data_IF_641393574395
#
_entry.id   IF_641393574395
#
_cell.length_a   1.000
_cell.length_b   1.000
_cell.length_c   1.000
_cell.angle_alpha   90.00
_cell.angle_beta   90.00
_cell.angle_gamma   90.00
#
_symmetry.space_group_name_H-M   'P 1'
#
loop_
_entity.id
_entity.type
_entity.pdbx_description
1 polymer ?
#
# COMPACT_ATOMS: atom_id res chain seq x y z
N UNK A 1 3.22 10.72 11.41
CA UNK A 1 3.93 10.27 11.86
C UNK A 1 5.17 8.78 11.34
N UNK A 2 4.32 8.11 10.70
CA UNK A 2 4.75 7.08 10.17
C UNK A 2 5.70 7.95 8.62
N UNK A 3 4.97 8.77 7.66
CA UNK A 3 5.77 8.86 6.87
C UNK A 3 6.89 9.84 6.53
N UNK A 4 6.83 10.84 7.91
CA UNK A 4 7.79 11.69 8.48
C UNK A 4 9.23 11.18 8.59
N UNK A 5 8.87 9.65 9.19
CA UNK A 5 9.78 8.70 9.48
C UNK A 5 10.67 7.65 8.39
N UNK A 6 9.65 7.72 7.14
CA UNK A 6 10.45 7.16 5.98
C UNK A 6 10.82 8.25 5.45
N UNK A 7 10.39 9.30 5.24
CA UNK A 7 11.02 10.67 4.30
C UNK A 7 12.50 11.06 5.05
N UNK A 8 12.59 10.59 6.80
CA UNK A 8 14.11 10.49 6.95
C UNK A 8 14.72 9.60 6.62
N UNK A 9 14.24 8.51 6.84
CA UNK A 9 15.38 7.00 6.34
C UNK A 9 15.67 7.20 4.73
N UNK A 10 14.68 7.59 3.97
CA UNK A 10 15.07 7.31 2.55
C UNK A 10 16.14 8.78 2.53
N UNK A 11 16.26 10.17 2.87
CA UNK A 11 16.79 10.98 2.73
C UNK A 11 18.32 11.03 3.18
N UNK A 12 18.86 10.02 4.58
CA UNK A 12 20.39 9.94 4.37
C UNK A 12 20.98 8.95 3.03
N UNK A 13 20.17 8.39 2.27
CA UNK A 13 20.96 7.56 1.89
C UNK A 13 20.59 7.45 0.29
N UNK A 14 19.65 8.04 -0.10
CA UNK A 14 18.82 8.43 -1.40
C UNK A 14 19.59 8.54 -2.44
N UNK A 15 20.06 7.60 -3.62
CA UNK A 15 20.68 7.87 -4.80
C UNK A 15 19.13 8.12 -5.43
N UNK A 16 19.72 8.48 -6.95
CA UNK A 16 19.06 8.92 -8.06
C UNK A 16 17.93 8.17 -8.86
N UNK A 17 18.18 7.08 -8.60
CA UNK A 17 16.93 5.59 -8.58
C UNK A 17 15.77 5.55 -8.36
N UNK A 18 16.31 5.72 -6.57
CA UNK A 18 15.68 5.47 -5.88
C UNK A 18 14.69 7.16 -5.45
N UNK A 19 15.29 8.25 -5.99
CA UNK A 19 14.60 9.66 -6.18
C UNK A 19 13.24 9.43 -7.35
N UNK A 20 13.94 8.86 -8.58
CA UNK A 20 13.13 8.78 -9.97
C UNK A 20 12.09 7.41 -9.61
N UNK A 21 12.09 6.63 -8.60
CA UNK A 21 11.67 5.58 -8.13
C UNK A 21 10.27 6.15 -7.04
N UNK A 22 10.46 7.20 -6.47
CA UNK A 22 9.86 7.76 -5.63
C UNK A 22 8.93 8.69 -6.70
N UNK A 23 9.50 9.39 -7.54
CA UNK A 23 8.82 10.30 -8.40
C UNK A 23 7.77 9.97 -9.13
N UNK A 24 8.02 8.22 -9.99
CA UNK A 24 6.56 7.61 -10.28
C UNK A 24 5.99 7.38 -10.03
N UNK A 25 6.01 6.69 -8.26
CA UNK A 25 4.45 6.53 -7.81
C UNK A 25 3.65 8.02 -7.51
N UNK A 26 4.67 8.86 -6.99
CA UNK A 26 4.18 10.23 -6.75
C UNK A 26 3.21 11.00 -8.14
N UNK A 27 3.56 10.54 -9.42
CA UNK A 27 2.86 10.65 -10.51
C UNK A 27 1.69 10.07 -10.56
N UNK A 28 1.63 8.39 -10.54
CA UNK A 28 0.60 7.77 -10.15
C UNK A 28 -0.35 8.30 -9.28
N UNK A 29 0.07 8.32 -8.04
CA UNK A 29 -0.85 8.97 -7.13
C UNK A 29 -1.72 10.27 -7.02
N UNK A 30 -0.69 11.40 -8.55
CA UNK A 30 -1.29 12.47 -8.90
C UNK A 30 -0.44 13.62 -7.82
N UNK A 31 0.70 13.31 -7.39
CA UNK A 31 1.02 14.25 -6.74
C UNK A 31 2.63 15.05 -7.03
N UNK A 32 2.71 16.35 -6.92
CA UNK A 32 4.15 17.06 -7.37
C UNK A 32 5.17 16.31 -7.00
N UNK A 33 6.12 16.33 -7.65
CA UNK A 33 7.61 15.91 -7.03
C UNK A 33 8.24 16.51 -5.54
N UNK A 34 7.67 17.35 -5.04
CA UNK A 34 8.13 18.02 -4.08
C UNK A 34 7.36 17.74 -2.54
N UNK A 35 8.25 17.54 -1.68
CA UNK A 35 7.08 17.24 0.07
C UNK A 35 7.57 18.40 0.36
N UNK A 36 6.87 19.15 1.13
CA UNK A 36 7.33 20.08 2.71
C UNK A 36 6.90 19.54 3.60
N UNK A 37 7.42 19.03 4.80
CA UNK A 37 7.81 19.50 6.03
C UNK A 37 7.23 20.51 6.83
N UNK A 38 6.62 20.58 7.36
CA UNK A 38 6.01 21.92 8.08
C UNK A 38 5.61 21.70 9.53
N UNK A 39 6.14 22.45 10.49
CA UNK A 39 6.43 21.80 11.53
C UNK A 39 7.07 23.11 12.89
N UNK A 40 6.61 23.32 14.21
CA UNK A 40 6.03 24.42 14.97
C UNK A 40 7.53 23.47 16.33
N UNK A 41 8.22 24.43 16.52
CA UNK A 41 8.54 24.37 18.13
C UNK A 41 8.11 24.59 19.01
N UNK A 42 8.23 23.71 20.37
CA UNK A 42 7.90 23.93 21.58
C UNK A 42 8.76 25.21 22.18
N UNK A 43 7.91 26.39 22.13
CA UNK A 43 8.24 27.85 22.87
C UNK A 43 8.59 27.47 24.12
N UNK A 44 9.62 28.06 25.20
CA UNK A 44 9.39 27.30 26.66
C UNK A 44 8.32 27.60 26.94
N UNK A 45 7.99 26.96 27.45
CA UNK A 45 6.75 26.61 28.93
C UNK A 45 7.86 26.54 30.19
N UNK A 46 7.28 27.18 31.03
CA UNK A 46 7.78 27.39 32.27
C UNK A 46 7.67 25.78 33.16
N UNK A 47 6.98 24.48 32.82
CA UNK A 47 6.65 23.53 33.11
C UNK A 47 7.75 22.84 32.22
N UNK A 48 8.71 22.93 31.35
CA UNK A 48 9.78 22.20 30.65
C UNK A 48 11.16 22.54 30.54
N UNK A 49 11.86 22.31 31.48
CA UNK A 49 13.36 22.76 31.72
C UNK A 49 13.73 23.50 30.73
N UNK A 50 15.24 23.43 30.64
CA UNK A 50 15.87 24.57 29.51
C UNK A 50 15.85 23.77 28.25
N UNK A 51 16.00 23.51 26.81
CA UNK A 51 15.66 22.80 25.77
C UNK A 51 17.55 22.30 25.64
N UNK A 52 17.90 22.50 25.96
CA UNK A 52 19.57 22.38 26.49
C UNK A 52 19.91 21.38 26.94
N UNK A 53 19.03 21.28 28.57
CA UNK A 53 19.47 20.05 29.11
C UNK A 53 18.59 18.88 29.03
N UNK A 54 17.03 18.85 28.43
CA UNK A 54 16.39 17.70 27.47
C UNK A 54 17.21 17.68 26.21
N UNK A 55 17.52 17.94 25.35
CA UNK A 55 18.06 17.48 24.70
C UNK A 55 19.66 16.74 25.43
N UNK A 56 20.23 17.15 26.06
CA UNK A 56 21.51 16.61 26.43
C UNK A 56 20.83 15.27 27.59
N UNK A 57 20.49 15.29 27.84
CA UNK A 57 19.64 14.12 28.89
C UNK A 57 18.95 13.15 27.75
N UNK A 58 18.56 13.18 26.42
CA UNK A 58 18.22 12.38 25.68
C UNK A 58 18.96 12.22 24.43
N UNK A 59 19.89 12.83 24.28
CA UNK A 59 21.12 12.40 23.77
C UNK A 59 21.83 10.85 24.44
N UNK A 60 22.23 11.45 25.52
CA UNK A 60 22.71 10.16 26.20
C UNK A 60 21.65 8.72 26.25
N UNK A 61 20.60 8.64 25.98
CA UNK A 61 19.68 7.83 26.24
C UNK A 61 19.64 7.16 24.66
N UNK A 62 19.82 8.07 23.93
CA UNK A 62 19.73 7.47 22.54
C UNK A 62 20.38 6.68 21.65
N UNK A 63 19.61 5.29 21.06
CA UNK A 63 19.99 3.96 20.64
C UNK A 63 21.17 4.35 19.86
N UNK A 64 20.85 5.86 18.74
CA UNK A 64 21.57 5.89 17.50
C UNK A 64 22.95 6.40 17.87
N UNK A 65 23.01 7.04 18.85
CA UNK A 65 23.91 7.58 19.86
C UNK A 65 24.91 6.78 21.04
N UNK A 66 24.38 5.58 20.78
CA UNK A 66 25.11 4.89 22.18
C UNK A 66 26.60 4.52 22.03
N UNK A 67 27.15 4.22 20.56
CA UNK A 67 28.32 3.88 20.60
C UNK A 67 29.59 4.95 20.48
N UNK A 68 28.77 6.46 20.16
CA UNK A 68 29.51 7.67 20.46
C UNK A 68 30.42 7.78 21.33
N UNK A 69 31.57 8.59 21.39
CA UNK A 69 32.58 9.09 22.49
C UNK A 69 31.63 10.18 23.23
N UNK A 70 32.14 10.49 24.37
CA UNK A 70 31.86 11.55 25.34
C UNK A 70 31.75 12.91 24.46
N UNK A 71 32.95 12.76 23.80
CA UNK A 71 33.15 14.49 22.85
C UNK A 71 32.08 14.11 21.62
N UNK A 72 31.99 13.26 20.88
CA UNK A 72 31.07 13.26 19.67
C UNK A 72 29.77 13.58 20.28
N UNK A 73 29.52 12.94 21.64
CA UNK A 73 28.06 13.57 21.83
C UNK A 73 27.72 14.30 22.12
N UNK A 74 28.51 15.29 22.90
CA UNK A 74 28.43 16.72 23.19
C UNK A 74 28.47 17.73 21.77
N UNK A 75 29.33 17.75 20.61
CA UNK A 75 28.89 17.98 19.53
C UNK A 75 27.89 17.77 18.40
N UNK A 76 26.98 16.75 18.94
CA UNK A 76 25.67 16.35 18.51
C UNK A 76 25.01 17.34 19.72
N UNK A 77 24.73 17.73 20.78
CA UNK A 77 23.77 18.37 21.50
C UNK A 77 24.26 19.75 21.35
N UNK A 78 25.75 20.27 21.16
CA UNK A 78 25.70 21.37 20.73
C UNK A 78 25.69 21.82 19.07
N UNK A 79 25.35 21.09 18.29
CA UNK A 79 24.21 21.32 16.94
C UNK A 79 22.89 21.00 17.02
N UNK A 80 22.06 20.03 17.64
CA UNK A 80 21.07 20.00 18.21
C UNK A 80 20.32 21.29 18.66
N UNK A 81 21.32 21.63 19.95
CA UNK A 81 20.52 23.22 20.64
C UNK A 81 21.14 24.39 19.74
N UNK A 82 22.24 24.40 18.46
CA UNK A 82 22.81 25.42 17.92
C UNK A 82 20.96 25.75 16.97
N UNK A 83 20.67 24.68 16.87
CA UNK A 83 19.77 24.30 15.12
C UNK A 83 17.80 25.34 16.24
N UNK A 84 17.96 24.61 17.62
CA UNK A 84 16.55 24.77 17.93
C UNK A 84 16.89 25.88 18.28
N UNK A 85 17.60 26.70 19.17
CA UNK A 85 17.80 28.33 19.44
C UNK A 85 17.83 29.14 17.91
N UNK A 86 18.37 28.64 17.18
CA UNK A 86 17.96 29.30 16.17
C UNK A 86 16.61 29.63 15.00
N UNK A 87 15.93 28.39 15.57
CA UNK A 87 14.57 28.56 15.07
C UNK A 87 13.63 29.08 16.10
N UNK A 88 13.94 29.01 17.25
CA UNK A 88 13.32 29.59 18.26
C UNK A 88 13.24 30.80 18.56
N UNK A 89 14.24 31.13 18.41
CA UNK A 89 14.65 32.82 18.32
C UNK A 89 13.95 33.95 17.23
N UNK A 90 13.60 33.15 16.19
CA UNK A 90 12.68 33.40 15.58
C UNK A 90 11.47 33.91 15.61
N UNK A 91 10.68 35.03 14.59
CA UNK A 91 8.89 35.65 15.06
C UNK A 91 8.34 34.45 14.45
N UNK A 92 9.10 33.67 13.62
CA UNK A 92 7.46 32.52 13.02
C UNK A 92 7.43 31.49 14.13
N UNK A 93 6.06 31.36 13.80
CA UNK A 93 5.69 29.62 14.33
C UNK A 93 6.06 28.71 13.84
N UNK A 94 5.73 28.83 12.44
CA UNK A 94 5.69 27.49 11.36
C UNK A 94 7.00 27.56 10.64
N UNK A 95 7.94 26.57 10.26
CA UNK A 95 8.63 26.36 9.45
C UNK A 95 8.42 25.25 8.44
N UNK A 96 9.19 25.47 7.22
CA UNK A 96 8.97 24.50 5.93
C UNK A 96 10.44 24.31 5.84
N UNK A 97 10.51 22.78 5.64
CA UNK A 97 11.06 22.30 5.31
C UNK A 97 10.87 21.17 3.52
N UNK A 98 11.82 21.73 2.45
CA UNK A 98 11.27 21.38 1.09
C UNK A 98 11.65 20.18 1.02
N UNK A 99 11.51 19.22 0.53
CA UNK A 99 12.33 17.88 -0.37
C UNK A 99 11.46 18.17 -2.15
N UNK A 100 13.12 18.08 -2.83
CA UNK A 100 12.68 17.87 -4.12
C UNK A 100 13.08 16.76 -4.89
N UNK A 101 12.35 16.38 -5.60
CA UNK A 101 13.14 14.73 -5.99
C UNK A 101 13.15 15.01 -7.27
N UNK A 102 13.35 16.25 -8.30
CA UNK A 102 13.49 16.10 -9.41
C UNK A 102 14.86 16.80 -9.47
N UNK A 103 15.34 17.34 -8.19
CA UNK A 103 16.24 18.38 -8.30
C UNK A 103 17.74 17.51 -7.03
N UNK A 104 18.48 17.28 -7.68
CA UNK A 104 20.19 17.07 -7.27
C UNK A 104 20.37 18.03 -6.22
N UNK A 105 19.86 19.56 -7.11
CA UNK A 105 20.85 20.07 -5.83
C UNK A 105 20.32 20.06 -4.43
N UNK A 106 19.31 18.99 -3.50
CA UNK A 106 19.30 19.44 -1.99
C UNK A 106 20.63 20.00 -1.42
N UNK A 107 20.91 20.95 -1.11
CA UNK A 107 22.57 20.96 -0.16
C UNK A 107 22.64 20.39 0.84
N UNK A 108 24.41 19.24 0.68
CA UNK A 108 24.13 18.76 1.76
C UNK A 108 23.53 19.43 3.20
N UNK A 109 23.58 20.86 3.60
CA UNK A 109 23.10 21.05 4.77
C UNK A 109 21.71 21.26 5.04
N UNK A 110 21.34 20.97 4.28
CA UNK A 110 19.57 20.19 4.00
C UNK A 110 19.43 19.19 4.94
N UNK A 111 20.14 18.03 4.73
CA UNK A 111 19.89 16.41 5.29
C UNK A 111 19.94 16.93 7.02
N UNK A 112 21.04 17.62 7.35
CA UNK A 112 21.31 17.98 8.68
C UNK A 112 20.02 18.65 9.18
N UNK A 113 19.22 19.27 8.39
CA UNK A 113 18.31 20.17 8.73
C UNK A 113 17.12 19.16 9.38
N UNK A 114 16.58 18.06 8.60
CA UNK A 114 15.74 17.22 8.41
C UNK A 114 16.17 16.23 9.24
N UNK A 115 17.31 15.69 9.70
CA UNK A 115 17.97 14.62 11.05
C UNK A 115 17.60 15.69 12.37
N UNK A 116 17.83 16.77 12.39
CA UNK A 116 17.65 17.72 13.94
C UNK A 116 15.92 18.02 13.84
N UNK A 117 15.23 18.27 12.84
CA UNK A 117 13.83 18.55 13.11
C UNK A 117 13.21 16.81 13.90
N UNK A 118 14.11 15.46 12.65
CA UNK A 118 13.12 14.33 13.49
C UNK A 118 13.88 14.13 14.90
N UNK A 119 15.38 14.88 15.13
CA UNK A 119 15.89 14.01 16.71
C UNK A 119 14.97 15.36 17.43
N UNK A 120 14.56 16.63 17.22
CA UNK A 120 13.50 17.37 17.90
C UNK A 120 12.38 16.77 18.11
N UNK A 121 12.19 16.20 17.43
CA UNK A 121 10.57 15.81 17.53
C UNK A 121 10.36 14.32 18.52
N UNK A 122 12.06 13.76 18.41
CA UNK A 122 12.01 12.23 19.41
C UNK A 122 12.15 12.79 20.81
N UNK A 123 12.49 14.14 20.81
CA UNK A 123 12.73 14.81 21.90
C UNK A 123 11.46 15.27 22.61
N UNK A 124 10.47 15.51 22.13
CA UNK A 124 9.31 16.16 22.65
C UNK A 124 9.64 17.22 22.16
N UNK A 125 10.41 18.22 21.24
CA UNK A 125 10.96 19.98 21.41
C UNK A 125 10.22 20.59 20.06
N UNK A 126 9.56 19.67 19.22
CA UNK A 126 8.62 19.73 18.09
C UNK A 126 7.14 19.38 18.39
N UNK A 127 6.44 20.59 18.22
CA UNK A 127 4.72 20.32 18.90
C UNK A 127 4.15 20.00 17.24
N UNK A 128 4.30 20.29 16.64
CA UNK A 128 3.20 19.77 15.31
C UNK A 128 4.40 19.78 14.23
N UNK A 129 4.43 18.67 13.58
CA UNK A 129 5.10 18.12 12.40
C UNK A 129 4.39 17.71 11.14
N UNK A 130 3.98 18.66 10.26
CA UNK A 130 2.98 17.49 8.83
C UNK A 130 3.89 17.90 7.72
N UNK A 131 3.79 16.67 7.08
CA UNK A 131 3.83 16.09 5.82
C UNK A 131 3.00 16.77 5.62
N UNK A 132 3.10 17.68 4.18
CA UNK A 132 2.06 18.11 3.05
C UNK A 132 2.74 17.76 1.50
N UNK A 133 1.91 16.99 1.05
CA UNK A 133 2.08 16.91 -0.67
C UNK A 133 1.28 17.79 -1.76
N UNK A 134 2.21 18.36 -2.30
CA UNK A 134 1.66 19.30 -3.40
C UNK A 134 0.57 18.82 -4.57
N UNK A 135 -0.20 19.09 -5.13
CA UNK A 135 -0.82 18.92 -5.90
C UNK A 135 -1.44 20.37 -6.69
N UNK A 136 -1.69 20.06 -8.06
CA UNK A 136 -1.84 20.83 -9.45
C UNK A 136 -2.78 22.35 -8.62
N UNK A 137 -3.88 21.87 -7.89
CA UNK A 137 -4.35 22.92 -7.11
C UNK A 137 -4.87 22.52 -5.81
N UNK A 138 -4.22 21.64 -4.95
CA UNK A 138 -4.17 21.84 -3.50
C UNK A 138 -3.10 21.00 -3.14
N UNK A 139 -3.04 21.75 -1.79
CA UNK A 139 -2.15 20.69 -1.36
C UNK A 139 -2.34 19.94 0.20
N UNK A 140 -2.23 18.72 0.37
CA UNK A 140 -2.93 18.08 1.19
C UNK A 140 -1.84 17.49 2.25
N UNK A 141 -2.43 17.55 3.61
CA UNK A 141 -1.14 16.96 4.54
C UNK A 141 -1.45 15.52 4.52
N UNK A 142 -0.22 14.75 5.05
CA UNK A 142 -0.50 12.88 5.20
C UNK A 142 -2.01 12.97 5.77
N UNK A 143 -2.33 13.59 6.85
CA UNK A 143 -3.54 13.06 7.46
C UNK A 143 -5.07 13.14 6.92
N UNK A 144 -5.02 13.79 5.57
CA UNK A 144 -6.06 13.90 4.84
C UNK A 144 -5.82 13.55 3.05
N UNK A 145 -5.32 12.59 3.13
CA UNK A 145 -4.86 11.44 2.60
C UNK A 145 -6.10 10.72 2.15
N UNK A 146 -6.68 9.76 1.19
CA UNK A 146 -6.92 8.88 1.15
C UNK A 146 -6.55 7.47 1.77
N UNK A 147 -7.29 6.58 2.39
CA UNK A 147 -6.67 5.25 2.85
C UNK A 147 -5.36 4.77 1.74
N UNK A 148 -6.24 4.90 0.08
CA UNK A 148 -5.54 4.18 -0.54
C UNK A 148 -4.10 4.91 -1.15
N UNK A 149 -4.14 5.89 -1.07
CA UNK A 149 -3.11 6.76 -1.53
C UNK A 149 -2.18 6.39 -0.13
N UNK A 150 -2.30 7.03 0.81
CA UNK A 150 -2.13 6.39 1.66
C UNK A 150 -1.14 5.10 2.01
N UNK A 151 -1.59 3.96 2.14
CA UNK A 151 -1.25 2.84 2.05
C UNK A 151 -0.60 2.76 1.04
N UNK A 152 -0.76 2.85 -0.47
CA UNK A 152 0.58 2.80 -2.01
C UNK A 152 1.45 3.64 -1.35
N UNK A 153 1.81 4.69 -1.09
CA UNK A 153 3.00 5.79 -0.73
C UNK A 153 3.85 4.89 0.53
N UNK A 154 3.27 4.68 1.57
CA UNK A 154 3.76 4.20 2.73
C UNK A 154 4.27 2.65 2.38
N UNK A 155 3.48 2.08 1.73
CA UNK A 155 4.26 0.65 1.28
C UNK A 155 5.98 0.87 0.42
N UNK A 156 5.44 1.71 -0.82
CA UNK A 156 6.51 2.25 -1.44
C UNK A 156 7.63 2.60 -0.56
N UNK A 157 7.62 3.82 -0.12
CA UNK A 157 8.78 4.25 0.83
C UNK A 157 9.24 3.32 1.78
N UNK A 158 8.47 2.55 2.46
CA UNK A 158 9.22 1.58 3.40
C UNK A 158 9.89 0.58 2.53
N UNK A 159 9.46 0.43 1.48
CA UNK A 159 9.85 -1.14 0.79
C UNK A 159 11.09 -0.17 -0.02
N UNK A 160 11.32 1.29 -0.65
CA UNK A 160 12.67 2.25 -0.68
C UNK A 160 13.48 2.11 0.10
N UNK A 161 13.23 2.36 1.60
CA UNK A 161 13.84 2.85 3.08
C UNK A 161 14.78 1.65 3.37
N UNK A 162 14.17 0.43 2.69
CA UNK A 162 14.75 -0.96 3.61
C UNK A 162 15.31 -1.36 2.47
N UNK A 163 15.46 -1.42 1.05
CA UNK A 163 15.83 -2.25 0.26
C UNK A 163 17.49 -1.47 0.12
N UNK A 164 18.30 -1.11 0.48
CA UNK A 164 19.81 -0.81 0.60
C UNK A 164 20.53 -1.91 0.42
N UNK A 165 20.15 -3.07 0.88
CA UNK A 165 21.26 -4.04 1.16
C UNK A 165 20.92 -4.78 -0.46
N UNK A 166 21.91 -5.67 -1.36
CA UNK A 166 21.94 -6.95 -2.01
C UNK A 166 21.16 -7.84 -0.99
N UNK A 167 19.79 -8.69 -1.70
CA UNK A 167 19.59 -9.90 -1.26
C UNK A 167 18.65 -9.35 0.06
N UNK A 168 17.81 -8.54 -0.30
CA UNK A 168 16.50 -8.42 0.73
C UNK A 168 15.36 -8.90 0.49
N UNK A 169 15.08 -9.63 1.27
CA UNK A 169 13.40 -10.24 1.36
C UNK A 169 12.58 -9.18 2.09
N UNK A 170 11.49 -8.35 0.82
CA UNK A 170 10.91 -8.33 1.25
C UNK A 170 9.00 -9.12 1.11
N UNK A 171 8.55 -8.66 2.29
CA UNK A 171 7.34 -9.60 3.02
C UNK A 171 6.08 -8.67 2.73
N UNK A 172 5.18 -9.20 2.08
CA UNK A 172 4.02 -8.29 2.35
C UNK A 172 2.59 -8.99 2.58
N UNK A 173 1.73 -8.49 3.20
CA UNK A 173 0.55 -9.11 3.47
C UNK A 173 -0.46 -8.20 3.78
N UNK A 174 -1.31 -8.53 2.50
CA UNK A 174 -3.00 -8.20 2.11
C UNK A 174 -1.90 -6.65 1.64
N UNK A 175 -1.17 -6.39 0.73
CA UNK A 175 -0.96 -4.68 0.01
C UNK A 175 -1.88 -3.95 -0.20
N UNK A 176 -2.76 -4.93 -0.84
CA UNK A 176 -3.89 -4.27 -1.73
C UNK A 176 -5.03 -3.94 -0.79
N UNK A 177 -5.19 -3.93 1.05
CA UNK A 177 -5.86 -3.29 1.37
C UNK A 177 -6.12 -2.09 1.57
N UNK A 178 -7.23 -1.45 1.25
CA UNK A 178 -7.47 0.27 1.32
C UNK A 178 -7.36 0.17 -0.33
N UNK A 179 -6.87 -0.38 -1.41
CA UNK A 179 -6.89 -0.03 -2.45
C UNK A 179 -7.66 0.03 -2.96
N UNK A 180 -7.99 1.21 -4.30
CA UNK A 180 -9.11 1.07 -5.26
C UNK A 180 -8.63 -0.25 -6.67
N UNK A 181 -9.20 -0.55 -6.80
CA UNK A 181 -9.58 -1.84 -7.90
C UNK A 181 -8.24 -1.64 -8.72
N UNK A 182 -8.29 -0.38 -9.53
CA UNK A 182 -7.37 -0.07 -10.62
C UNK A 182 -6.06 -0.16 -9.96
N UNK A 183 -6.15 0.39 -8.95
CA UNK A 183 -4.82 0.58 -8.18
C UNK A 183 -3.96 -1.14 -7.71
N UNK A 184 -4.72 -1.69 -7.20
CA UNK A 184 -4.55 -3.02 -7.07
C UNK A 184 -3.90 -4.05 -8.42
N UNK A 185 -4.77 -4.00 -9.35
CA UNK A 185 -3.93 -3.79 -11.01
C UNK A 185 -2.80 -3.09 -11.65
N UNK A 186 -2.58 -2.12 -10.37
CA UNK A 186 -0.91 -1.95 -11.18
C UNK A 186 -0.22 -1.93 -9.52
N UNK A 187 -0.72 -2.80 -8.41
CA UNK A 187 0.51 -2.39 -7.28
C UNK A 187 1.97 -3.71 -7.82
N UNK A 188 1.15 -4.71 -8.54
CA UNK A 188 2.79 -5.23 -8.89
C UNK A 188 3.87 -4.77 -9.43
N UNK A 189 3.26 -3.97 -10.47
CA UNK A 189 4.30 -2.89 -11.64
C UNK A 189 4.73 -1.68 -10.76
N UNK A 190 4.30 -1.32 -10.07
CA UNK A 190 4.76 -0.46 -9.03
C UNK A 190 5.68 -0.10 -7.90
N UNK A 191 5.80 -1.67 -7.41
CA UNK A 191 6.85 -2.30 -6.42
C UNK A 191 7.77 -2.55 -7.41
N UNK A 192 7.55 -3.13 -8.67
CA UNK A 192 8.69 -3.61 -9.56
C UNK A 192 9.46 -2.54 -9.63
N UNK A 193 8.79 -1.63 -10.48
CA UNK A 193 9.44 -0.40 -10.81
C UNK A 193 10.34 0.04 -9.57
N UNK A 194 9.64 0.49 -8.45
CA UNK A 194 10.33 0.99 -7.16
C UNK A 194 11.93 0.17 -6.71
N UNK A 195 11.65 -1.21 -7.38
CA UNK A 195 12.46 -2.00 -6.98
C UNK A 195 13.77 -2.34 -8.27
N UNK A 196 13.38 -1.73 -9.23
CA UNK A 196 13.74 -2.28 -10.36
C UNK A 196 15.75 -2.63 -10.76
N UNK A 197 16.16 -1.68 -9.63
CA UNK A 197 17.51 -1.64 -9.54
C UNK A 197 18.43 -2.72 -8.28
N UNK A 198 17.59 -3.28 -7.54
CA UNK A 198 17.42 -4.54 -6.26
C UNK A 198 17.62 -5.37 -6.82
N UNK A 199 18.49 -6.33 -6.25
CA UNK A 199 18.32 -7.99 -6.15
C UNK A 199 17.38 -8.12 -4.57
N UNK A 200 16.12 -8.37 -4.56
CA UNK A 200 15.69 -8.22 -4.08
C UNK A 200 13.97 -9.69 -4.37
N UNK A 201 14.03 -10.25 -2.98
CA UNK A 201 13.02 -11.27 -3.02
C UNK A 201 11.61 -11.01 -2.63
N UNK A 202 10.37 -11.13 -3.33
CA UNK A 202 9.52 -10.41 -2.15
C UNK A 202 8.20 -11.58 -2.48
N UNK A 203 7.52 -11.78 -1.35
CA UNK A 203 6.65 -12.67 -1.10
C UNK A 203 5.53 -12.11 -0.45
N UNK A 204 4.26 -11.96 -1.08
CA UNK A 204 3.31 -11.23 -1.06
C UNK A 204 2.22 -12.48 -0.84
N UNK A 205 1.17 -12.05 0.65
CA UNK A 205 0.57 -13.01 0.82
C UNK A 205 -0.67 -12.27 0.61
N UNK A 206 -1.87 -12.99 -0.18
CA UNK A 206 -3.12 -11.95 -0.70
C UNK A 206 -3.81 -12.29 -0.99
N UNK A 207 -5.32 -11.89 -0.82
CA UNK A 207 -6.57 -12.76 -1.13
C UNK A 207 -7.50 -11.98 -2.42
N UNK A 208 -6.60 -11.17 -3.13
CA UNK A 208 -6.99 -10.40 -4.43
C UNK A 208 -6.27 -11.17 -6.06
N UNK A 209 -7.41 -11.93 -6.49
CA UNK A 209 -7.40 -11.98 -7.58
C UNK A 209 -6.48 -10.80 -8.44
N UNK A 210 -6.83 -9.46 -8.50
CA UNK A 210 -6.17 -8.69 -9.43
C UNK A 210 -5.03 -8.46 -9.38
N UNK A 211 -4.17 -8.83 -7.84
CA UNK A 211 -2.67 -8.72 -7.55
C UNK A 211 -2.17 -10.37 -8.78
N UNK A 212 -2.82 -11.08 -8.72
CA UNK A 212 -2.76 -12.29 -9.44
C UNK A 212 -2.80 -12.85 -11.12
N UNK A 213 -3.55 -11.72 -11.46
CA UNK A 213 -3.71 -11.85 -12.85
C UNK A 213 -2.78 -11.30 -13.60
N UNK A 214 -2.32 -10.33 -13.53
CA UNK A 214 -0.71 -9.60 -13.90
C UNK A 214 0.75 -9.86 -13.89
N UNK A 215 1.21 -10.73 -13.29
CA UNK A 215 2.24 -10.95 -12.59
C UNK A 215 3.27 -10.80 -13.44
N UNK A 216 4.47 -10.35 -13.66
CA UNK A 216 5.42 -10.49 -14.46
C UNK A 216 6.14 -11.99 -14.97
N UNK A 217 5.86 -12.20 -16.12
CA UNK A 217 6.68 -13.48 -16.54
C UNK A 217 8.00 -13.81 -15.91
N UNK A 218 8.30 -15.00 -16.40
CA UNK A 218 9.45 -15.50 -15.50
C UNK A 218 9.98 -14.94 -14.22
N UNK A 219 9.37 -14.35 -13.48
CA UNK A 219 10.06 -13.69 -12.40
C UNK A 219 9.00 -13.43 -11.29
N UNK A 220 8.11 -14.73 -11.21
CA UNK A 220 6.37 -14.66 -10.18
C UNK A 220 6.48 -16.00 -10.90
N UNK A 221 6.11 -16.57 -9.40
CA UNK A 221 5.50 -17.74 -9.06
C UNK A 221 4.02 -17.54 -8.20
N UNK A 222 3.50 -18.26 -8.05
CA UNK A 222 1.78 -18.34 -7.36
C UNK A 222 1.80 -19.92 -6.99
N UNK A 223 1.81 -19.32 -5.06
CA UNK A 223 1.44 -20.64 -4.30
C UNK A 223 0.16 -20.19 -3.70
N UNK A 224 -0.82 -21.65 -4.12
CA UNK A 224 -2.20 -21.89 -3.44
C UNK A 224 -1.78 -22.44 -2.58
N UNK A 225 -2.64 -21.73 -1.01
CA UNK A 225 -2.58 -22.43 0.51
C UNK A 225 -3.68 -22.68 0.50
N UNK A 226 -4.19 -24.25 1.22
CA UNK A 226 -5.56 -24.60 1.66
C UNK A 226 -5.70 -24.93 2.58
N UNK A 227 -6.57 -25.13 3.26
CA UNK A 227 -6.57 -25.75 5.02
C UNK A 227 -7.69 -27.15 4.49
N UNK A 228 -7.16 -28.30 4.97
CA UNK A 228 -8.03 -29.35 4.43
C UNK A 228 -8.71 -29.48 5.81
N UNK A 229 -9.69 -30.36 5.60
CA UNK A 229 -11.08 -31.19 6.82
C UNK A 229 -10.16 -30.85 8.36
N UNK A 230 -9.10 -31.24 8.38
CA UNK A 230 -7.77 -31.74 9.77
C UNK A 230 -7.57 -30.27 10.08
N UNK A 231 -7.40 -29.51 9.25
CA UNK A 231 -7.15 -28.27 9.95
C UNK A 231 -5.42 -27.86 9.75
N UNK A 232 -5.09 -29.08 8.56
CA UNK A 232 -3.51 -28.72 7.58
C UNK A 232 -3.70 -28.22 6.73
N UNK A 233 -2.31 -27.11 6.42
CA UNK A 233 -2.31 -26.63 5.17
C UNK A 233 -1.41 -26.95 4.20
N UNK A 234 -2.57 -27.55 3.13
CA UNK A 234 -1.16 -27.68 2.34
C UNK A 234 -0.93 -26.65 0.61
N UNK A 235 0.13 -26.57 0.63
CA UNK A 235 0.58 -25.90 -0.17
C UNK A 235 1.08 -26.40 -1.80
N UNK A 236 -0.08 -25.61 -2.91
CA UNK A 236 0.53 -26.39 -4.17
C UNK A 236 0.87 -25.32 -4.98
N UNK A 237 1.99 -25.30 -5.92
CA UNK A 237 2.20 -24.42 -6.90
C UNK A 237 1.45 -24.21 -8.12
N UNK A 238 1.26 -23.22 -8.41
CA UNK A 238 0.62 -23.22 -10.34
C UNK A 238 1.66 -23.00 -11.16
N UNK A 239 1.33 -23.86 -11.94
CA UNK A 239 2.71 -24.39 -13.24
C UNK A 239 2.42 -23.71 -14.06
N UNK A 240 1.22 -22.78 -14.51
CA UNK A 240 1.25 -22.16 -15.29
C UNK A 240 1.22 -20.36 -15.11
N UNK A 241 1.63 -19.47 -16.03
CA UNK A 241 1.96 -18.25 -15.93
C UNK A 241 0.32 -17.84 -15.81
N UNK A 242 0.10 -16.60 -14.68
CA UNK A 242 -1.61 -16.50 -14.67
C UNK A 242 -1.01 -15.14 -15.28
N UNK A 243 -0.23 -13.96 -16.52
CA UNK A 243 -0.08 -13.12 -17.19
C UNK A 243 -1.47 -13.02 -18.23
N UNK A 244 -2.41 -12.14 -18.29
CA UNK A 244 -3.30 -12.18 -18.78
C UNK A 244 -3.99 -12.58 -19.16
N UNK A 245 -4.19 -13.70 -17.52
CA UNK A 245 -5.22 -14.60 -17.31
C UNK A 245 -6.74 -13.24 -16.84
N UNK A 246 -7.92 -13.88 -16.74
CA UNK A 246 -9.11 -13.26 -16.36
C UNK A 246 -9.35 -13.32 -15.32
N UNK A 247 -10.10 -12.11 -14.87
CA UNK A 247 -10.15 -12.40 -12.91
C UNK A 247 -11.01 -13.71 -12.80
N UNK A 248 -12.21 -14.15 -13.88
CA UNK A 248 -12.45 -15.35 -13.86
C UNK A 248 -11.69 -17.08 -13.58
N UNK A 249 -10.69 -16.81 -14.21
CA UNK A 249 -9.54 -18.03 -14.56
C UNK A 249 -9.00 -17.57 -13.27
N UNK A 250 -8.23 -16.90 -12.71
CA UNK A 250 -7.64 -16.58 -11.49
C UNK A 250 -8.54 -17.03 -10.45
N UNK A 251 -9.82 -16.48 -10.35
CA UNK A 251 -10.82 -17.44 -9.19
C UNK A 251 -11.49 -18.49 -9.15
N UNK A 252 -11.25 -18.90 -10.19
CA UNK A 252 -11.62 -20.67 -10.96
C UNK A 252 -9.98 -21.06 -10.72
N UNK A 253 -9.13 -21.18 -10.79
CA UNK A 253 -7.93 -21.86 -11.11
C UNK A 253 -7.35 -21.39 -9.81
N UNK A 254 -7.10 -20.60 -9.18
CA UNK A 254 -5.98 -20.36 -7.95
C UNK A 254 -6.55 -20.14 -6.85
N UNK A 255 -8.01 -19.72 -6.99
CA UNK A 255 -8.61 -19.30 -5.66
C UNK A 255 -9.86 -20.32 -5.40
N UNK A 256 -9.93 -21.35 -6.49
CA UNK A 256 -11.27 -22.24 -6.54
C UNK A 256 -12.14 -22.17 -6.20
N UNK A 257 -12.58 -20.79 -6.54
CA UNK A 257 -13.78 -19.80 -6.26
C UNK A 257 -14.38 -19.79 -7.46
N UNK A 258 -16.07 -20.93 -8.04
CA UNK A 258 -16.55 -20.76 -8.57
C UNK A 258 -17.52 -19.28 -8.62
N UNK A 259 -16.90 -18.50 -9.85
CA UNK A 259 -17.18 -17.05 -9.95
C UNK A 259 -18.40 -17.27 -11.25
N UNK A 260 -19.44 -17.91 -10.64
CA UNK A 260 -20.89 -17.15 -11.15
C UNK A 260 -21.13 -15.68 -11.29
N UNK A 261 -21.31 -15.13 -12.27
CA UNK A 261 -21.33 -14.30 -12.75
C UNK A 261 -22.77 -13.40 -11.54
N UNK A 262 -23.59 -14.79 -11.33
CA UNK A 262 -24.93 -15.11 -10.57
C UNK A 262 -24.78 -16.11 -9.88
N UNK A 263 -24.27 -16.56 -8.73
CA UNK A 263 -24.41 -17.58 -8.21
C UNK A 263 -25.46 -18.12 -7.78
N UNK A 264 -26.13 -16.90 -7.46
CA UNK A 264 -27.86 -16.85 -6.81
C UNK A 264 -28.50 -17.69 -8.23
N UNK A 265 -28.26 -17.19 -9.34
CA UNK A 265 -28.98 -17.38 -10.42
C UNK A 265 -28.88 -19.06 -10.71
N UNK A 266 -27.43 -19.04 -10.78
CA UNK A 266 -26.80 -20.80 -11.08
C UNK A 266 -27.34 -21.83 -10.38
N UNK A 267 -27.80 -21.86 -8.91
CA UNK A 267 -27.84 -22.00 -7.90
C UNK A 267 -29.84 -22.15 -7.96
N UNK A 268 -30.47 -21.65 -8.47
CA UNK A 268 -32.16 -21.38 -8.75
C UNK A 268 -31.75 -22.38 -9.88
N UNK A 269 -31.36 -22.11 -10.71
CA UNK A 269 -31.18 -23.33 -11.57
C UNK A 269 -30.82 -24.27 -11.47
N UNK A 270 -30.01 -24.73 -11.12
CA UNK A 270 -29.45 -26.26 -10.47
C UNK A 270 -30.46 -26.79 -9.84
N UNK A 271 -31.02 -26.23 -8.66
CA UNK A 271 -32.28 -26.82 -7.70
C UNK A 271 -32.94 -26.78 -8.81
N UNK A 272 -33.81 -26.14 -9.32
CA UNK A 272 -34.51 -26.53 -10.46
C UNK A 272 -34.52 -27.79 -11.16
N UNK A 273 -33.30 -28.03 -11.97
CA UNK A 273 -32.86 -29.27 -12.84
C UNK A 273 -32.95 -30.62 -11.58
N UNK A 274 -32.49 -30.31 -10.39
CA UNK A 274 -32.56 -31.44 -9.50
C UNK A 274 -33.72 -31.66 -9.10
N UNK A 275 -34.78 -30.65 -8.84
CA UNK A 275 -36.45 -31.13 -8.75
C UNK A 275 -37.14 -31.76 -9.99
N UNK A 276 -36.89 -30.92 -11.03
CA UNK A 276 -37.01 -31.82 -12.83
C UNK A 276 -36.86 -33.25 -12.24
N UNK A 277 -35.31 -33.50 -12.20
CA UNK A 277 -34.83 -35.03 -12.55
C UNK A 277 -35.50 -36.02 -11.69
N UNK A 278 -36.00 -35.42 -9.97
CA UNK A 278 -36.01 -36.24 -9.16
C UNK A 278 -37.55 -36.54 -8.99
N UNK A 279 -38.50 -35.73 -9.98
CA UNK A 279 -40.04 -35.49 -10.31
C UNK A 279 -40.51 -35.05 -9.21
N UNK A 280 -39.82 -34.60 -7.95
CA UNK A 280 -40.12 -33.78 -6.63
C UNK A 280 -40.66 -32.22 -7.16
N UNK A 281 -41.32 -31.76 -8.27
CA UNK A 281 -42.15 -30.46 -8.52
C UNK A 281 -42.69 -30.92 -9.20
N UNK A 282 -44.14 -30.01 -9.06
CA UNK A 282 -45.45 -30.14 -9.83
C UNK A 282 -45.34 -29.43 -11.01
N UNK A 283 -46.09 -29.70 -12.47
CA UNK A 283 -45.46 -28.62 -13.85
C UNK A 283 -45.92 -27.87 -13.34
N UNK A 284 -46.33 -27.21 -12.75
CA UNK A 284 -47.05 -25.87 -12.59
C UNK A 284 -46.51 -25.05 -11.91
N UNK A 285 -45.70 -25.61 -10.96
CA UNK A 285 -44.38 -24.76 -10.57
C UNK A 285 -43.06 -24.90 -11.04
N UNK A 286 -42.88 -26.02 -11.94
CA UNK A 286 -41.71 -25.70 -12.77
C UNK A 286 -42.04 -24.62 -13.83
N UNK A 287 -43.21 -24.35 -14.40
CA UNK A 287 -43.45 -23.49 -15.33
C UNK A 287 -43.66 -21.90 -15.03
N UNK A 288 -43.85 -21.92 -13.69
CA UNK A 288 -43.78 -20.62 -12.66
C UNK A 288 -42.21 -20.27 -12.79
N UNK A 289 -41.71 -21.00 -12.02
CA UNK A 289 -39.87 -20.67 -12.16
C UNK A 289 -39.58 -20.53 -13.10
N UNK A 290 -39.68 -21.36 -14.22
CA UNK A 290 -38.91 -20.78 -15.58
C UNK A 290 -39.53 -19.49 -15.57
N UNK A 291 -40.46 -19.12 -15.85
CA UNK A 291 -41.44 -17.65 -15.85
C UNK A 291 -40.24 -16.73 -15.17
N UNK A 292 -40.42 -17.06 -13.80
CA UNK A 292 -39.45 -15.87 -13.11
C UNK A 292 -38.24 -15.44 -13.58
N UNK A 293 -37.49 -17.01 -13.68
CA UNK A 293 -35.91 -17.06 -14.38
C UNK A 293 -35.74 -16.46 -15.51
N UNK A 294 -36.74 -16.58 -16.50
CA UNK A 294 -36.94 -16.06 -17.35
C UNK A 294 -37.03 -14.54 -17.45
N UNK A 295 -37.87 -13.91 -16.66
CA UNK A 295 -37.82 -12.40 -16.59
C UNK A 295 -36.41 -12.40 -15.86
N UNK A 296 -35.94 -12.75 -14.76
CA UNK A 296 -34.11 -12.67 -14.78
C UNK A 296 -33.47 -12.58 -16.08
N UNK A 297 -33.46 -13.38 -16.56
CA UNK A 297 -32.55 -13.92 -17.51
C UNK A 297 -32.97 -12.01 -18.47
N UNK A 298 -33.49 -11.56 -18.90
CA UNK A 298 -33.92 -10.27 -19.29
C UNK A 298 -32.53 -8.71 -19.20
N UNK A 299 -32.23 -9.14 -17.90
CA UNK A 299 -31.06 -7.89 -17.52
C UNK A 299 -29.66 -8.81 -17.86
N UNK A 300 -29.52 -10.29 -18.14
CA UNK A 300 -28.10 -10.58 -18.18
C UNK A 300 -27.63 -10.37 -19.85
N UNK A 301 -26.71 -9.91 -20.13
CA UNK A 301 -25.71 -9.84 -20.85
C UNK A 301 -26.23 -10.98 -22.11
N UNK A 302 -26.27 -10.76 -23.17
CA UNK A 302 -26.23 -11.43 -24.60
C UNK A 302 -25.40 -12.46 -24.43
N UNK A 303 -24.04 -12.26 -23.74
CA UNK A 303 -23.07 -13.47 -24.11
C UNK A 303 -22.98 -13.94 -22.47
N UNK A 304 -24.04 -13.99 -21.88
CA UNK A 304 -23.77 -14.37 -20.66
C UNK A 304 -24.29 -16.20 -20.97
N UNK A 305 -22.99 -17.03 -20.08
CA UNK A 305 -23.42 -18.20 -20.79
C UNK A 305 -24.75 -18.87 -19.71
N UNK A 306 -25.05 -18.24 -18.93
CA UNK A 306 -26.49 -18.72 -17.98
C UNK A 306 -27.66 -18.29 -18.80
N UNK A 307 -27.58 -17.52 -19.21
CA UNK A 307 -28.71 -16.87 -20.54
C UNK A 307 -29.09 -18.00 -21.39
N UNK A 308 -27.57 -18.67 -21.93
CA UNK A 308 -27.66 -19.48 -22.74
C UNK A 308 -28.55 -20.87 -22.29
N UNK A 309 -27.62 -21.50 -21.05
CA UNK A 309 -28.38 -22.59 -20.21
C UNK A 309 -29.98 -22.51 -20.03
N UNK A 310 -30.24 -21.27 -19.63
CA UNK A 310 -31.68 -21.70 -19.47
C UNK A 310 -32.74 -21.08 -20.50
N UNK A 311 -32.19 -20.76 -21.91
CA UNK A 311 -32.62 -20.88 -23.04
C UNK A 311 -32.89 -22.34 -23.25
N UNK A 312 -31.96 -22.87 -23.15
CA UNK A 312 -31.92 -24.03 -23.21
C UNK A 312 -33.06 -25.17 -22.63
N UNK A 313 -33.11 -24.87 -21.42
CA UNK A 313 -33.86 -25.80 -20.74
C UNK A 313 -35.84 -25.45 -20.79
N UNK A 314 -35.43 -23.80 -21.23
CA UNK A 314 -37.08 -23.37 -21.82
C UNK A 314 -37.43 -24.51 -22.60
N UNK A 315 -36.41 -24.35 -23.83
CA UNK A 315 -36.65 -24.89 -25.02
C UNK A 315 -36.99 -26.27 -24.90
N UNK A 316 -36.26 -27.30 -24.32
CA UNK A 316 -36.35 -28.60 -23.22
C UNK A 316 -38.07 -28.93 -23.01
N UNK A 317 -38.60 -27.64 -22.09
CA UNK A 317 -39.61 -27.86 -21.31
C UNK A 317 -40.49 -27.62 -21.65
N UNK A 318 -40.62 -27.23 -23.43
CA UNK A 318 -41.72 -26.85 -24.23
C UNK A 318 -42.28 -28.15 -24.57
#
# INVERSE_FOLDING_TARGET
>A
AIVFRLLFALNEQMDNRQRQNICSILDFIGYDHRISLSYSLVMKSKKNGDAKDIISQRVDKDREYSNLSKQEKNEKIIQLYKFYKTKSSSSKIWYDYNIDFDNDSTPKDSFDELHYIYKLKQYDLVNSANVIFHKQECNITSDDMSSGEFAMLSTVLSISAAADNPHTLVLLDEPELSLHPNWQMTLIDNLDRALANQVCHMIIATHSHMLVSDLPMKRSSVTQLEKDEKGNINATAISECTYGWSAEEVLLKVFKTATDRNRYFGERIGRLLEKMGNNSIKPREVAEELKELQEISKHLSDIDPMKTVLNTIVKAYK
#
